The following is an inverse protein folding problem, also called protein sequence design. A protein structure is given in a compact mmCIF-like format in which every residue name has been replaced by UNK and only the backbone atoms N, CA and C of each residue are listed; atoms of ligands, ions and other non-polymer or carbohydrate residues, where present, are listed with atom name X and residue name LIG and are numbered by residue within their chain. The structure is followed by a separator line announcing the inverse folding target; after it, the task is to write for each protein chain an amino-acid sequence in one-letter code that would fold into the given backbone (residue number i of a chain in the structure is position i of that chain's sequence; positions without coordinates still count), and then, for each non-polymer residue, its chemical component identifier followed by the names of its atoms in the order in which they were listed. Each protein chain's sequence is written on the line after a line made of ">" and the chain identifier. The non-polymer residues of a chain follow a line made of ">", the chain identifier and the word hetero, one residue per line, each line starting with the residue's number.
data_IF_320132458032
#
_entry.id   IF_320132458032
#
_cell.length_a   1.000
_cell.length_b   1.000
_cell.length_c   1.000
_cell.angle_alpha   90.00
_cell.angle_beta   90.00
_cell.angle_gamma   90.00
#
_symmetry.space_group_name_H-M   'P 1'
#
loop_
_entity.id
_entity.type
_entity.pdbx_description
1 polymer ?
#
# COMPACT_ATOMS: atom_id res chain seq x y z
N UNK A 1 5.65 -10.35 -17.31
CA UNK A 1 4.60 -9.76 -17.82
C UNK A 1 5.40 -8.28 -17.23
N UNK A 2 5.34 -6.82 -18.24
CA UNK A 2 6.26 -5.93 -17.80
C UNK A 2 5.19 -4.91 -16.63
N UNK A 3 5.69 -4.91 -15.64
CA UNK A 3 4.62 -4.40 -14.76
C UNK A 3 3.82 -2.82 -14.95
N UNK A 4 2.95 -2.40 -14.43
CA UNK A 4 2.30 -1.06 -14.77
C UNK A 4 3.30 0.24 -14.69
N UNK A 5 3.65 0.87 -15.38
CA UNK A 5 4.47 1.98 -15.00
C UNK A 5 3.82 2.94 -13.64
N UNK A 6 4.64 3.50 -12.85
CA UNK A 6 3.84 4.35 -12.35
C UNK A 6 4.64 5.88 -11.80
N UNK A 7 4.08 6.41 -12.37
CA UNK A 7 4.77 8.19 -11.40
C UNK A 7 4.41 8.32 -10.43
N UNK A 8 4.96 8.29 -9.00
CA UNK A 8 5.02 8.87 -7.37
C UNK A 8 5.68 9.88 -7.72
N UNK A 9 4.93 10.77 -7.01
CA UNK A 9 5.27 12.20 -6.66
C UNK A 9 4.76 12.34 -5.07
N UNK A 10 5.88 13.03 -4.51
CA UNK A 10 6.42 13.48 -3.04
C UNK A 10 5.83 14.92 -3.61
N UNK A 11 4.85 16.27 -2.96
CA UNK A 11 4.26 17.03 -3.36
C UNK A 11 4.95 18.38 -1.98
N UNK A 12 5.94 19.26 -2.48
CA UNK A 12 6.42 19.79 -1.64
C UNK A 12 6.86 21.39 -2.18
N UNK A 13 6.64 22.26 -2.07
CA UNK A 13 6.66 23.61 -2.08
C UNK A 13 7.76 24.09 -2.99
N UNK A 14 9.07 24.25 -1.81
CA UNK A 14 10.37 24.28 -2.52
C UNK A 14 11.16 22.88 -3.60
N UNK A 15 11.03 21.53 -2.83
CA UNK A 15 11.48 20.32 -3.32
C UNK A 15 10.43 19.54 -3.84
N UNK A 16 10.19 19.25 -5.29
CA UNK A 16 9.07 18.34 -5.57
C UNK A 16 9.84 17.08 -6.13
N UNK A 17 9.80 15.82 -5.28
CA UNK A 17 10.48 14.81 -5.50
C UNK A 17 9.41 13.99 -6.09
N UNK A 18 10.21 13.30 -7.36
CA UNK A 18 9.37 12.44 -8.35
C UNK A 18 10.05 11.40 -8.00
N UNK A 19 9.31 9.61 -8.64
CA UNK A 19 10.36 8.47 -8.52
C UNK A 19 9.25 8.11 -9.93
N UNK A 20 10.03 7.32 -10.78
CA UNK A 20 9.08 6.80 -12.05
C UNK A 20 9.71 5.19 -11.63
N UNK A 21 8.91 4.59 -11.34
CA UNK A 21 8.72 3.01 -11.12
C UNK A 21 8.25 1.89 -12.10
N UNK A 22 8.83 0.89 -12.79
CA UNK A 22 8.15 -0.05 -13.49
C UNK A 22 8.51 -1.19 -12.49
N UNK A 23 7.17 -1.56 -11.75
CA UNK A 23 7.23 -1.89 -10.92
C UNK A 23 8.07 -1.69 -9.80
N UNK A 24 7.83 -2.68 -8.35
CA UNK A 24 8.20 -2.64 -6.82
C UNK A 24 9.99 -2.18 -7.02
N UNK A 25 10.68 -3.00 -8.28
CA UNK A 25 11.63 -3.26 -7.66
C UNK A 25 12.77 -2.38 -8.85
N UNK A 26 12.43 -1.89 -9.85
CA UNK A 26 13.04 -1.27 -10.69
C UNK A 26 12.59 0.87 -10.86
N UNK A 27 13.92 1.32 -10.83
CA UNK A 27 13.56 2.95 -10.98
C UNK A 27 13.87 3.37 -12.10
N UNK A 28 12.96 4.04 -13.18
CA UNK A 28 13.29 4.42 -14.47
C UNK A 28 13.66 5.99 -14.43
N UNK A 29 13.71 7.03 -13.26
CA UNK A 29 14.00 7.47 -13.05
C UNK A 29 13.22 8.35 -11.56
N UNK A 30 14.50 9.06 -11.18
CA UNK A 30 14.08 9.60 -9.74
C UNK A 30 15.34 11.03 -9.30
N UNK A 31 14.16 11.77 -9.12
CA UNK A 31 14.99 13.40 -9.20
C UNK A 31 13.72 14.55 -7.93
N UNK A 32 14.70 14.91 -7.31
CA UNK A 32 14.49 16.01 -6.53
C UNK A 32 14.66 17.15 -6.94
N UNK A 33 13.71 17.87 -7.49
CA UNK A 33 13.99 19.82 -8.24
C UNK A 33 13.14 20.40 -7.04
N UNK A 34 13.98 21.57 -7.37
CA UNK A 34 14.42 22.99 -6.77
C UNK A 34 13.42 23.63 -7.35
N UNK A 35 12.17 23.97 -6.81
CA UNK A 35 10.97 24.91 -7.55
C UNK A 35 11.08 26.50 -7.37
N UNK A 36 11.87 26.90 -6.37
CA UNK A 36 12.26 28.11 -6.05
C UNK A 36 11.63 28.68 -4.49
N UNK A 37 11.88 29.42 -4.28
CA UNK A 37 11.71 29.83 -3.17
C UNK A 37 10.70 31.46 -3.18
N UNK A 38 9.87 31.24 -3.69
CA UNK A 38 9.03 32.69 -3.85
C UNK A 38 7.81 32.31 -3.38
N UNK A 39 7.13 33.67 -2.75
CA UNK A 39 5.53 33.71 -1.94
C UNK A 39 4.91 34.35 -3.04
N UNK A 40 5.09 34.44 -4.04
CA UNK A 40 4.23 34.85 -5.30
C UNK A 40 3.83 33.49 -6.26
N UNK A 41 2.30 33.44 -5.98
CA UNK A 41 1.84 32.05 -6.32
C UNK A 41 1.96 31.32 -7.72
N UNK A 42 1.48 32.45 -8.42
CA UNK A 42 1.47 32.86 -10.26
C UNK A 42 2.92 31.92 -10.43
N UNK A 43 4.18 32.99 -10.12
CA UNK A 43 5.62 32.90 -9.91
C UNK A 43 6.04 31.50 -10.30
N UNK A 44 5.31 30.83 -8.69
CA UNK A 44 5.89 29.73 -8.33
C UNK A 44 5.28 28.26 -8.87
N UNK A 45 3.87 28.76 -10.09
CA UNK A 45 3.32 27.84 -10.32
C UNK A 45 4.12 27.79 -12.03
N UNK A 46 4.40 28.62 -12.15
CA UNK A 46 5.38 29.08 -13.39
C UNK A 46 6.53 28.18 -13.70
N UNK A 47 7.32 28.38 -12.48
CA UNK A 47 8.43 27.09 -11.89
C UNK A 47 8.03 25.85 -11.91
N UNK A 48 7.14 25.57 -11.29
CA UNK A 48 6.63 24.73 -11.62
C UNK A 48 6.54 23.51 -12.76
N UNK A 49 5.28 24.25 -13.56
CA UNK A 49 5.18 24.32 -14.89
C UNK A 49 6.44 23.82 -15.89
N UNK A 50 7.27 24.93 -15.79
CA UNK A 50 8.80 24.64 -16.84
C UNK A 50 9.45 23.03 -16.10
N UNK A 51 9.83 23.81 -15.10
CA UNK A 51 10.55 22.05 -14.49
C UNK A 51 9.57 20.89 -15.21
N UNK A 52 8.22 20.94 -15.50
CA UNK A 52 7.63 19.24 -15.81
C UNK A 52 7.76 19.39 -16.90
N UNK A 53 7.58 20.52 -18.03
CA UNK A 53 7.38 20.30 -19.91
C UNK A 53 8.78 20.00 -19.84
N UNK A 54 10.11 20.65 -18.79
CA UNK A 54 11.51 20.37 -19.50
C UNK A 54 11.92 18.64 -19.02
N UNK A 55 10.62 17.87 -18.48
CA UNK A 55 11.20 16.73 -18.21
C UNK A 55 10.08 15.99 -18.63
N UNK A 56 10.83 15.45 -20.33
CA UNK A 56 9.31 14.47 -21.21
C UNK A 56 8.69 12.90 -20.49
N UNK A 57 10.00 12.49 -19.70
CA UNK A 57 10.10 10.88 -19.70
C UNK A 57 8.89 10.96 -18.50
N UNK A 58 8.79 12.30 -17.52
CA UNK A 58 7.30 11.85 -16.76
C UNK A 58 6.11 11.95 -16.93
N UNK A 59 6.16 12.66 -18.16
CA UNK A 59 4.82 12.39 -18.80
C UNK A 59 4.59 11.80 -19.99
N UNK A 60 5.04 10.67 -20.35
CA UNK A 60 5.24 9.64 -21.66
C UNK A 60 3.94 8.45 -21.43
N UNK A 61 2.55 9.01 -21.13
CA UNK A 61 1.86 8.60 -21.23
C UNK A 61 1.39 6.72 -22.24
N UNK A 62 2.23 7.00 -22.67
CA UNK A 62 2.18 5.65 -23.39
C UNK A 62 3.32 4.67 -22.67
N UNK A 63 4.14 5.52 -21.91
CA UNK A 63 4.71 4.64 -20.87
C UNK A 63 4.11 4.34 -19.49
N UNK A 64 3.54 5.37 -19.04
CA UNK A 64 3.32 5.91 -17.61
C UNK A 64 2.27 5.40 -17.41
N UNK A 65 1.44 4.49 -16.95
CA UNK A 65 -0.06 3.94 -16.63
C UNK A 65 -0.59 4.78 -15.77
N UNK A 66 0.16 4.91 -14.21
CA UNK A 66 -0.81 5.61 -13.22
C UNK A 66 0.10 6.99 -12.68
N UNK A 67 -0.56 7.96 -12.79
CA UNK A 67 -0.20 8.88 -11.69
C UNK A 67 -0.28 8.86 -9.95
N UNK A 68 0.41 8.77 -9.22
CA UNK A 68 0.15 9.05 -7.71
C UNK A 68 0.56 10.47 -7.28
N UNK A 69 0.40 11.20 -6.65
CA UNK A 69 0.49 12.47 -6.08
C UNK A 69 0.03 12.12 -4.79
N UNK A 70 0.91 12.65 -3.89
CA UNK A 70 0.67 12.75 -2.23
C UNK A 70 -0.39 13.54 -2.26
N UNK A 71 -1.64 13.03 -0.95
CA UNK A 71 -2.84 13.64 -0.36
C UNK A 71 -2.25 15.00 1.14
N UNK A 72 -2.14 15.93 0.33
CA UNK A 72 -2.04 17.36 0.94
C UNK A 72 -3.48 17.28 2.13
N UNK A 73 -2.63 17.43 3.70
CA UNK A 73 -3.78 17.84 4.62
C UNK A 73 -4.65 19.65 3.97
N UNK A 74 -6.11 19.40 4.79
CA UNK A 74 -6.63 20.78 4.78
C UNK A 74 -5.96 22.09 5.00
N UNK A 75 -5.18 21.46 5.95
CA UNK A 75 -4.67 23.11 7.12
C UNK A 75 -3.54 23.42 6.23
N UNK A 76 -2.78 22.55 5.07
CA UNK A 76 -1.74 23.58 4.54
C UNK A 76 -1.91 23.84 2.80
N UNK A 77 -2.64 24.83 3.03
CA UNK A 77 -3.54 25.32 1.75
C UNK A 77 -2.52 25.74 0.38
N UNK A 78 -1.07 25.98 0.77
CA UNK A 78 -0.23 25.98 -0.18
C UNK A 78 0.24 24.67 -0.89
N UNK A 79 0.18 23.66 -0.41
CA UNK A 79 0.66 22.52 -0.14
C UNK A 79 -0.29 21.82 -1.81
N UNK A 80 -1.69 21.87 -1.01
CA UNK A 80 -2.71 21.77 -1.52
C UNK A 80 -2.70 22.40 -3.16
N UNK A 81 -2.21 23.62 -3.48
CA UNK A 81 -2.19 24.62 -4.72
C UNK A 81 -1.45 23.55 -5.11
N UNK A 82 -0.13 23.21 -5.15
CA UNK A 82 0.48 22.62 -5.92
C UNK A 82 0.32 21.19 -6.13
N UNK A 83 -0.56 20.53 -5.34
CA UNK A 83 -0.91 19.29 -5.40
C UNK A 83 -2.52 19.09 -6.61
N UNK A 84 -2.78 20.44 -6.94
CA UNK A 84 -3.85 20.55 -7.52
C UNK A 84 -3.40 20.42 -8.68
N UNK A 85 -2.03 21.84 -8.87
CA UNK A 85 -1.91 22.24 -10.24
C UNK A 85 -0.88 20.79 -10.84
N UNK A 86 -0.51 19.97 -9.90
CA UNK A 86 0.41 18.58 -10.49
C UNK A 86 -0.76 18.12 -10.98
N UNK A 87 -1.79 17.60 -10.77
CA UNK A 87 -3.00 16.98 -10.68
C UNK A 87 -3.42 17.59 -12.31
N UNK A 88 -3.54 18.48 -12.37
CA UNK A 88 -3.97 19.60 -13.54
C UNK A 88 -3.47 19.23 -14.41
N UNK A 89 -1.93 19.60 -14.31
CA UNK A 89 -0.61 19.01 -15.55
C UNK A 89 -1.21 18.03 -16.30
N UNK A 90 -1.21 17.21 -15.61
CA UNK A 90 -1.17 15.64 -15.74
C UNK A 90 -2.66 15.31 -16.73
N UNK A 91 -3.93 15.91 -15.94
CA UNK A 91 -5.02 15.85 -16.79
C UNK A 91 -4.85 16.16 -18.42
N UNK A 92 -4.15 17.57 -18.12
CA UNK A 92 -3.82 18.39 -19.65
C UNK A 92 -3.00 17.39 -20.62
N UNK A 93 -2.13 16.69 -19.82
CA UNK A 93 -0.86 15.59 -20.57
C UNK A 93 -2.32 14.23 -20.75
N UNK A 94 -3.24 14.39 -20.76
CA UNK A 94 -4.27 13.26 -20.97
C UNK A 94 -4.08 11.86 -20.77
N UNK A 95 -3.24 12.31 -18.99
CA UNK A 95 -3.15 10.87 -18.29
C UNK A 95 -5.14 10.48 -17.27
N UNK A 96 -5.07 9.11 -17.62
CA UNK A 96 -6.62 8.97 -16.96
C UNK A 96 -6.73 8.60 -15.75
N UNK A 97 -5.81 7.70 -14.85
CA UNK A 97 -5.41 7.56 -14.00
C UNK A 97 -4.69 8.26 -13.09
N UNK A 98 -4.99 9.45 -12.40
CA UNK A 98 -4.08 10.54 -11.20
C UNK A 98 -5.08 9.64 -10.01
N UNK A 99 -3.93 9.09 -9.05
CA UNK A 99 -4.07 9.15 -7.53
C UNK A 99 -3.98 10.53 -6.52
N UNK A 100 -5.26 10.85 -5.52
CA UNK A 100 -4.32 11.56 -4.69
C UNK A 100 -4.03 10.36 -3.43
N UNK A 101 -3.20 9.97 -3.20
CA UNK A 101 -2.39 9.46 -2.33
C UNK A 101 -2.14 9.04 -0.98
N UNK A 102 -2.67 8.65 -0.33
CA UNK A 102 -2.50 8.65 1.68
C UNK A 102 -1.36 8.59 1.92
N UNK A 103 -0.63 9.60 3.06
CA UNK A 103 0.34 9.25 3.16
C UNK A 103 0.67 7.80 4.05
N UNK A 104 -0.44 7.36 4.66
CA UNK A 104 -0.57 6.21 5.60
C UNK A 104 0.07 4.84 4.74
N UNK A 105 -0.06 4.94 3.81
CA UNK A 105 0.44 3.81 3.35
C UNK A 105 1.99 3.33 3.10
N UNK A 106 2.80 4.59 2.60
CA UNK A 106 4.23 4.51 3.00
C UNK A 106 4.41 4.42 4.33
N UNK A 107 4.03 4.83 5.35
CA UNK A 107 4.42 4.33 6.74
C UNK A 107 4.23 3.06 7.10
N UNK A 108 3.30 2.08 6.36
CA UNK A 108 3.28 0.65 6.70
C UNK A 108 4.77 0.20 6.35
N UNK A 109 5.51 0.97 5.20
CA UNK A 109 6.52 -0.33 4.81
C UNK A 109 8.01 0.54 5.54
N UNK A 110 7.55 1.40 6.54
CA UNK A 110 8.76 1.62 7.72
C UNK A 110 8.66 1.37 8.71
N UNK A 111 8.07 -0.17 9.42
CA UNK A 111 7.39 -0.51 10.50
C UNK A 111 8.62 -0.98 11.25
N UNK A 112 9.23 -2.26 10.39
CA UNK A 112 10.30 -2.82 11.18
C UNK A 112 11.47 -2.58 11.05
N UNK A 113 11.64 -1.14 11.14
CA UNK A 113 13.18 -0.48 11.52
C UNK A 113 13.39 0.35 12.88
N UNK A 114 14.21 -0.60 13.75
CA UNK A 114 14.93 -0.52 15.18
C UNK A 114 14.31 0.86 15.87
N UNK A 115 13.95 0.83 17.34
CA UNK A 115 13.45 2.02 18.03
C UNK A 115 14.68 3.03 18.13
N UNK A 116 14.07 4.46 17.12
CA UNK A 116 15.13 5.64 18.01
C UNK A 116 14.67 6.36 19.05
N UNK A 117 15.44 5.59 19.87
CA UNK A 117 15.40 6.91 21.11
C UNK A 117 15.37 8.24 21.63
N UNK A 118 15.11 9.28 22.06
CA UNK A 118 15.06 10.40 22.31
C UNK A 118 15.52 11.30 21.04
N UNK A 119 14.40 10.75 20.50
CA UNK A 119 13.94 11.99 19.39
C UNK A 119 12.19 12.30 18.96
N UNK A 120 12.04 13.27 18.38
CA UNK A 120 10.43 13.62 18.05
C UNK A 120 9.92 12.87 17.10
N UNK A 121 8.69 12.49 17.15
CA UNK A 121 7.97 11.12 15.99
C UNK A 121 8.16 11.90 14.84
N UNK A 122 8.25 12.82 14.28
CA UNK A 122 8.67 13.02 13.17
C UNK A 122 10.08 13.16 12.56
N UNK A 123 11.01 13.18 13.37
CA UNK A 123 12.88 12.98 12.94
C UNK A 123 12.52 11.19 13.10
N UNK A 124 12.24 10.70 13.75
CA UNK A 124 11.99 8.98 13.61
C UNK A 124 11.37 8.94 12.51
N UNK A 125 10.46 9.29 12.05
CA UNK A 125 9.49 9.03 11.11
C UNK A 125 10.54 9.27 9.29
N UNK A 126 11.13 10.33 9.49
CA UNK A 126 11.78 10.77 8.31
C UNK A 126 13.19 9.61 8.68
N UNK A 127 14.18 9.52 9.67
CA UNK A 127 14.52 8.42 9.81
C UNK A 127 14.48 6.88 9.23
N UNK A 128 13.62 6.59 9.57
CA UNK A 128 12.84 5.35 9.13
C UNK A 128 13.15 5.26 7.40
N UNK A 129 12.29 6.29 7.09
CA UNK A 129 11.99 6.53 5.36
C UNK A 129 13.21 5.99 4.76
N UNK A 130 14.01 6.74 5.51
CA UNK A 130 15.63 7.18 4.79
C UNK A 130 16.27 5.45 5.29
N UNK A 131 16.09 4.42 5.79
CA UNK A 131 16.68 3.52 6.19
C UNK A 131 16.04 2.45 5.60
N UNK A 132 14.47 2.87 5.71
CA UNK A 132 13.77 1.69 4.32
C UNK A 132 14.34 1.81 3.23
N UNK A 133 14.13 3.23 2.82
CA UNK A 133 14.67 3.16 1.08
C UNK A 133 15.87 2.49 0.68
N UNK A 134 17.32 3.15 1.78
CA UNK A 134 17.99 2.35 1.65
C UNK A 134 18.33 1.05 1.66
N UNK A 135 17.11 -0.02 2.23
CA UNK A 135 17.30 -1.04 2.37
C UNK A 135 16.50 -1.71 0.79
N UNK A 136 15.82 -1.24 0.72
CA UNK A 136 15.10 -1.47 -0.93
C UNK A 136 15.77 -1.38 -1.34
N UNK A 137 16.54 -0.68 -1.84
CA UNK A 137 16.86 -0.27 -3.19
C UNK A 137 18.50 -1.39 -3.25
N UNK A 138 19.36 -1.76 -1.71
CA UNK A 138 20.06 -2.95 -1.72
C UNK A 138 19.63 -3.94 -2.11
N UNK A 139 18.47 -4.03 -2.39
CA UNK A 139 18.08 -5.86 -2.49
C UNK A 139 18.08 -5.93 -3.83
N UNK A 140 18.12 -5.22 -4.92
CA UNK A 140 18.62 -5.24 -6.13
C UNK A 140 19.61 -4.32 -6.70
N UNK A 141 20.95 -4.80 -6.11
CA UNK A 141 22.38 -3.86 -6.90
C UNK A 141 22.33 -3.34 -7.76
N UNK A 142 22.06 -4.73 -8.78
CA UNK A 142 22.76 -4.85 -10.20
C UNK A 142 21.60 -3.41 -10.96
N UNK A 143 20.33 -3.41 -11.08
CA UNK A 143 18.96 -2.83 -11.26
C UNK A 143 19.58 -1.00 -10.51
N UNK A 144 19.86 -1.44 -9.75
CA UNK A 144 19.63 0.26 -8.78
C UNK A 144 21.25 0.91 -8.19
N UNK A 145 22.14 0.70 -8.55
CA UNK A 145 23.53 0.86 -8.23
C UNK A 145 23.70 2.13 -8.09
N UNK A 146 23.50 2.88 -9.59
CA UNK A 146 23.22 4.53 -9.82
C UNK A 146 22.02 4.92 -8.84
N UNK A 147 21.30 4.53 -8.45
CA UNK A 147 20.16 5.16 -7.62
C UNK A 147 20.57 4.96 -5.92
N UNK A 148 21.30 3.71 -5.78
CA UNK A 148 21.78 3.77 -4.40
C UNK A 148 22.69 4.65 -4.29
N UNK A 149 23.53 4.80 -5.13
CA UNK A 149 25.08 5.87 -5.30
C UNK A 149 24.27 7.63 -5.22
N UNK A 150 23.26 7.86 -6.00
CA UNK A 150 22.35 9.67 -6.17
C UNK A 150 21.84 9.58 -4.41
N UNK A 151 21.15 8.34 -4.53
CA UNK A 151 20.02 8.66 -3.36
C UNK A 151 20.89 8.62 -2.13
N UNK A 152 22.30 8.15 -1.87
CA UNK A 152 23.65 8.56 -0.93
C UNK A 152 24.24 9.55 -0.23
N UNK A 153 24.34 10.64 -2.13
CA UNK A 153 25.14 11.75 -2.20
C UNK A 153 23.76 12.82 -1.81
N UNK A 154 22.61 12.46 -2.36
CA UNK A 154 21.66 13.64 -1.61
C UNK A 154 21.66 13.91 -0.72
N UNK A 155 21.83 15.34 -0.75
CA UNK A 155 21.01 16.45 0.79
C UNK A 155 19.93 15.98 0.88
N UNK A 156 18.44 16.06 0.47
CA UNK A 156 17.55 15.47 0.84
C UNK A 156 16.73 14.51 0.95
N UNK A 157 17.46 13.60 0.90
CA UNK A 157 16.97 11.95 1.22
C UNK A 157 15.62 11.96 1.41
N UNK A 158 15.26 12.39 2.73
CA UNK A 158 13.97 12.00 2.99
C UNK A 158 13.09 12.49 1.85
N UNK A 159 12.97 13.88 0.85
CA UNK A 159 12.36 13.73 -0.22
C UNK A 159 12.50 12.79 -1.43
N UNK A 160 13.65 12.37 -1.15
CA UNK A 160 13.91 11.03 -2.72
C UNK A 160 13.25 9.80 -1.58
N UNK A 161 13.32 9.81 -0.52
CA UNK A 161 12.60 8.56 0.07
C UNK A 161 11.13 8.70 0.32
N UNK A 162 11.09 9.51 0.66
CA UNK A 162 8.94 10.13 0.58
C UNK A 162 8.07 9.18 -1.06
N UNK A 163 9.37 9.80 -2.40
CA UNK A 163 8.74 9.93 -3.51
C UNK A 163 9.14 8.29 -3.69
N UNK A 164 9.69 7.75 -3.30
CA UNK A 164 10.35 6.11 -3.86
C UNK A 164 9.26 5.01 -2.74
N UNK A 165 8.95 5.14 -1.45
CA UNK A 165 8.36 4.36 -0.76
C UNK A 165 6.76 4.66 -0.74
N UNK A 166 6.44 5.55 -1.32
CA UNK A 166 5.49 6.39 -1.87
C UNK A 166 4.65 4.89 -3.10
N UNK A 167 5.75 5.18 -3.97
CA UNK A 167 5.64 4.79 -5.61
C UNK A 167 5.25 2.75 -4.72
N UNK A 168 7.08 2.30 -4.26
CA UNK A 168 6.24 0.89 -3.78
C UNK A 168 5.29 0.43 -3.00
N UNK A 169 4.85 1.10 -1.92
CA UNK A 169 4.01 0.93 -1.30
C UNK A 169 2.40 1.09 -2.13
N UNK A 170 2.74 1.61 -3.27
CA UNK A 170 1.34 1.70 -4.10
C UNK A 170 1.60 0.15 -4.72
N UNK A 171 2.67 -0.28 -5.09
CA UNK A 171 2.50 -1.66 -5.78
C UNK A 171 2.25 -2.57 -4.12
N UNK A 172 2.85 -2.93 -3.31
CA UNK A 172 2.92 -3.57 -2.34
C UNK A 172 1.84 -3.35 -1.48
N UNK A 173 1.34 -2.14 -0.94
CA UNK A 173 0.17 -2.30 -0.23
C UNK A 173 -1.17 -1.39 -0.81
N UNK A 174 -1.19 -0.40 -1.13
CA UNK A 174 -2.43 0.04 -1.74
C UNK A 174 -3.15 -0.46 -2.96
N UNK A 175 -2.52 -1.36 -3.95
CA UNK A 175 -3.14 -1.99 -4.76
C UNK A 175 -3.97 -3.41 -3.80
N UNK A 176 -3.27 -3.95 -2.62
CA UNK A 176 -4.22 -5.13 -1.57
C UNK A 176 -5.03 -4.33 -1.33
N UNK A 177 -4.91 -3.31 -0.24
CA UNK A 177 -5.67 -2.51 0.27
C UNK A 177 -7.00 -1.97 -0.75
N UNK A 178 -7.07 -1.92 -1.52
CA UNK A 178 -7.95 -0.96 -2.28
C UNK A 178 -8.04 -1.60 -4.04
N UNK A 179 -7.80 -2.88 -3.87
CA UNK A 179 -8.71 -4.06 -4.74
C UNK A 179 -10.43 -3.27 -4.20
N UNK A 180 -10.75 -2.58 -5.09
CA UNK A 180 -11.92 -2.09 -5.11
C UNK A 180 -13.36 -3.79 -5.12
N UNK A 181 -12.80 -4.02 -4.20
CA UNK A 181 -14.11 -5.32 -3.94
C UNK A 181 -15.74 -4.30 -3.40
N UNK A 182 -16.76 -3.95 -4.27
CA UNK A 182 -17.45 -3.06 -4.05
C UNK A 182 -18.40 -3.75 -3.39
N UNK A 183 -18.14 -3.45 -2.18
CA UNK A 183 -19.91 -4.68 -1.15
C UNK A 183 -20.89 -5.21 -2.06
N UNK A 184 -21.05 -5.77 -1.67
CA UNK A 184 -22.20 -6.94 -2.75
C UNK A 184 -23.72 -6.34 -2.19
N UNK A 185 -24.38 -5.92 -3.11
CA UNK A 185 -25.48 -5.52 -2.28
C UNK A 185 -26.07 -6.08 -1.38
N UNK A 186 -26.87 -6.10 -0.44
CA UNK A 186 -27.79 -7.27 0.50
C UNK A 186 -28.58 -8.48 0.13
N UNK A 187 -29.67 -8.04 -1.31
CA UNK A 187 -29.93 -8.90 -2.14
C UNK A 187 -29.54 -9.33 -2.86
N UNK A 188 -27.61 -9.83 -3.31
CA UNK A 188 -26.94 -10.26 -3.78
C UNK A 188 -26.37 -11.43 -2.41
N UNK A 189 -25.97 -10.74 -1.83
CA UNK A 189 -25.51 -11.55 -0.38
C UNK A 189 -26.31 -12.94 0.19
N UNK A 190 -27.95 -12.38 0.06
CA UNK A 190 -28.92 -13.19 0.49
C UNK A 190 -29.10 -14.40 -0.96
N UNK A 191 -28.83 -14.75 -1.88
CA UNK A 191 -28.73 -15.31 -2.98
C UNK A 191 -26.90 -16.38 -3.37
N UNK A 192 -27.23 -17.08 -3.11
CA UNK A 192 -25.56 -18.12 -2.58
C UNK A 192 -25.44 -18.39 -3.93
N UNK A 193 -26.19 -18.17 -4.93
CA UNK A 193 -26.52 -18.69 -6.96
C UNK A 193 -25.77 -17.58 -7.53
N UNK A 194 -25.90 -16.48 -6.94
CA UNK A 194 -25.30 -15.03 -7.28
C UNK A 194 -23.49 -14.49 -6.90
N UNK A 195 -23.26 -15.40 -6.07
CA UNK A 195 -22.56 -14.92 -5.55
C UNK A 195 -21.14 -15.71 -6.59
N UNK A 196 -20.07 -14.83 -6.80
CA UNK A 196 -18.86 -15.09 -7.88
C UNK A 196 -17.74 -15.17 -7.06
N UNK A 197 -16.91 -15.22 -7.31
CA UNK A 197 -15.15 -15.18 -7.19
C UNK A 197 -14.77 -14.02 -6.20
N UNK A 198 -14.88 -12.78 -7.10
CA UNK A 198 -14.83 -11.66 -6.55
C UNK A 198 -16.16 -11.05 -5.17
N UNK A 199 -17.26 -11.78 -4.89
CA UNK A 199 -17.96 -11.59 -4.00
C UNK A 199 -16.84 -12.55 -2.97
N UNK A 200 -17.04 -13.83 -3.03
CA UNK A 200 -16.11 -14.34 -2.38
C UNK A 200 -14.73 -14.17 -1.67
N UNK A 201 -14.15 -13.26 -2.31
CA UNK A 201 -13.34 -12.33 -1.73
C UNK A 201 -13.54 -11.49 -0.89
N UNK A 202 -14.44 -10.94 -1.50
CA UNK A 202 -15.07 -9.79 -0.15
C UNK A 202 -15.76 -10.38 0.78
N UNK A 203 -16.05 -11.64 1.37
CA UNK A 203 -16.73 -12.51 2.11
C UNK A 203 -15.25 -12.78 2.99
N UNK A 204 -14.52 -13.10 2.09
CA UNK A 204 -13.05 -13.87 3.17
C UNK A 204 -12.74 -12.52 3.70
N UNK A 205 -12.60 -11.19 3.21
CA UNK A 205 -11.62 -10.37 3.94
C UNK A 205 -12.55 -9.90 5.18
N UNK A 206 -13.99 -10.07 5.46
CA UNK A 206 -14.86 -9.71 6.41
C UNK A 206 -15.13 -11.08 7.07
N UNK A 207 -14.81 -12.17 7.17
CA UNK A 207 -14.43 -13.08 7.93
C UNK A 207 -12.76 -13.20 8.74
N UNK A 208 -12.00 -12.64 7.63
CA UNK A 208 -10.67 -12.62 8.33
C UNK A 208 -10.61 -11.33 9.71
N UNK A 209 -11.62 -10.15 9.28
CA UNK A 209 -11.44 -8.93 10.44
C UNK A 209 -12.33 -10.02 11.52
N UNK A 210 -13.06 -10.79 11.26
CA UNK A 210 -14.10 -11.16 12.79
C UNK A 210 -13.46 -12.19 13.19
N UNK A 211 -12.79 -13.23 12.08
CA UNK A 211 -11.81 -13.99 13.04
C UNK A 211 -10.68 -13.36 14.01
N UNK A 212 -9.79 -12.10 13.26
CA UNK A 212 -9.21 -12.03 14.63
C UNK A 212 -9.49 -11.30 15.75
N UNK A 213 -11.03 -10.89 15.50
CA UNK A 213 -11.62 -10.18 16.62
C UNK A 213 -11.93 -11.53 17.51
N UNK A 214 -12.38 -12.43 17.07
CA UNK A 214 -12.49 -13.88 17.97
C UNK A 214 -11.56 -14.29 18.55
N UNK A 215 -9.88 -14.65 17.93
CA UNK A 215 -8.57 -14.43 18.41
C UNK A 215 -8.54 -13.83 20.01
N UNK A 216 -8.29 -12.51 19.74
CA UNK A 216 -8.67 -11.17 20.40
C UNK A 216 -9.53 -11.84 22.20
N UNK A 217 -10.46 -12.19 21.36
CA UNK A 217 -11.52 -12.71 23.11
C UNK A 217 -11.15 -13.63 23.50
N UNK A 218 -10.40 -14.44 22.86
CA UNK A 218 -10.17 -15.84 22.92
C UNK A 218 -8.82 -15.55 24.47
N UNK A 219 -8.21 -14.78 23.68
CA UNK A 219 -6.61 -14.66 24.46
C UNK A 219 -6.86 -13.47 25.67
N UNK A 220 -8.00 -13.17 25.91
CA UNK A 220 -8.16 -12.28 27.33
C UNK A 220 -8.36 -13.25 28.38
N UNK A 221 -7.54 -13.20 29.75
CA UNK A 221 -7.52 -13.56 30.71
C UNK A 221 -8.91 -13.69 31.51
N UNK A 222 -9.29 -14.60 31.51
CA UNK A 222 -10.55 -14.65 32.53
C UNK A 222 -10.37 -14.30 33.55
N UNK A 223 -11.22 -13.12 34.00
CA UNK A 223 -10.70 -12.15 35.41
C UNK A 223 -11.77 -12.91 36.27
N UNK A 224 -11.19 -13.28 37.53
CA UNK A 224 -11.94 -14.36 38.91
C UNK A 224 -10.95 -15.15 39.22
N UNK A 225 -11.90 -16.16 39.77
CA UNK A 225 -10.99 -17.79 40.14
C UNK A 225 -11.40 -18.75 39.38
N UNK A 226 -11.80 -18.23 37.92
CA UNK A 226 -11.83 -19.18 37.02
C UNK A 226 -10.45 -19.31 36.24
N UNK A 227 -9.66 -18.02 36.18
CA UNK A 227 -8.17 -17.87 35.79
C UNK A 227 -7.11 -19.08 35.75
N UNK A 228 -7.59 -19.90 37.18
CA UNK A 228 -6.61 -20.97 37.50
C UNK A 228 -6.74 -22.16 36.51
N UNK A 229 -8.44 -22.40 36.48
CA UNK A 229 -9.24 -23.42 35.86
C UNK A 229 -8.88 -23.84 34.15
N UNK A 230 -8.88 -22.52 33.68
CA UNK A 230 -8.21 -21.66 32.18
C UNK A 230 -6.81 -21.86 31.90
N UNK A 231 -5.88 -21.68 32.47
CA UNK A 231 -4.69 -21.98 32.66
C UNK A 231 -4.11 -23.67 32.39
N UNK A 232 -4.85 -24.06 33.10
CA UNK A 232 -4.94 -26.10 32.95
C UNK A 232 -5.15 -26.88 32.19
N UNK A 233 -6.40 -25.97 31.14
CA UNK A 233 -6.79 -26.64 30.09
C UNK A 233 -6.59 -25.94 28.62
N UNK A 234 -5.93 -25.08 29.09
CA UNK A 234 -5.15 -24.25 27.93
C UNK A 234 -3.84 -24.80 26.68
N UNK A 235 -3.11 -25.87 27.73
CA UNK A 235 -2.44 -26.66 27.33
C UNK A 235 -2.74 -28.14 26.27
N UNK A 236 -4.11 -27.82 25.77
CA UNK A 236 -4.46 -29.05 24.53
C UNK A 236 -5.10 -28.28 23.85
N UNK A 237 -5.74 -27.31 23.64
CA UNK A 237 -6.64 -26.84 22.62
C UNK A 237 -5.31 -26.01 21.09
N UNK A 238 -6.13 -27.27 20.40
CA UNK A 238 -4.83 -26.87 18.88
C UNK A 238 -5.03 -25.25 18.77
N UNK A 239 -4.45 -24.84 17.52
CA UNK A 239 -4.83 -23.52 17.02
C UNK A 239 -5.58 -23.01 16.38
N UNK A 240 -6.92 -22.15 16.34
CA UNK A 240 -8.30 -22.28 16.02
C UNK A 240 -8.05 -21.70 14.85
N UNK A 241 -7.71 -22.55 13.37
CA UNK A 241 -7.35 -22.03 12.39
C UNK A 241 -8.56 -21.06 11.75
N UNK A 242 -7.96 -20.40 10.31
CA UNK A 242 -8.92 -19.60 9.97
C UNK A 242 -10.12 -20.45 8.99
N UNK A 243 -9.73 -22.01 8.59
CA UNK A 243 -10.06 -22.75 7.43
C UNK A 243 -11.22 -23.28 8.64
N UNK A 244 -11.42 -23.78 10.10
CA UNK A 244 -11.97 -24.53 11.03
C UNK A 244 -13.09 -23.04 11.16
N UNK A 245 -12.66 -21.69 11.68
CA UNK A 245 -13.62 -20.50 11.62
C UNK A 245 -14.33 -20.79 10.88
N UNK A 246 -14.19 -20.55 9.52
CA UNK A 246 -15.22 -20.41 8.25
C UNK A 246 -15.79 -21.96 8.09
N UNK A 247 -15.51 -22.53 8.30
CA UNK A 247 -16.54 -24.16 8.71
C UNK A 247 -17.71 -23.96 9.15
N UNK A 248 -17.11 -23.44 10.39
CA UNK A 248 -18.24 -22.71 11.39
C UNK A 248 -19.12 -22.06 11.27
N UNK A 249 -18.47 -20.56 10.45
CA UNK A 249 -19.26 -19.60 9.83
C UNK A 249 -20.38 -20.43 8.68
N UNK A 250 -19.99 -21.65 7.81
CA UNK A 250 -20.64 -22.19 6.96
C UNK A 250 -21.58 -23.35 7.12
N UNK A 251 -21.68 -23.95 8.60
CA UNK A 251 -22.20 -24.78 9.21
C UNK A 251 -23.44 -24.09 9.06
N UNK A 252 -24.11 -23.60 9.36
CA UNK A 252 -25.29 -22.96 9.38
C UNK A 252 -25.92 -22.54 7.91
N UNK A 253 -24.96 -22.35 7.23
CA UNK A 253 -25.27 -21.68 5.55
C UNK A 253 -24.73 -22.73 4.19
N UNK A 254 -25.36 -23.69 4.50
CA UNK A 254 -25.17 -24.98 3.68
C UNK A 254 -24.95 -24.15 2.04
N UNK A 255 -26.32 -23.52 1.62
CA UNK A 255 -26.03 -23.01 0.30
C UNK A 255 -24.98 -22.48 0.04
N UNK A 256 -24.40 -21.13 0.96
CA UNK A 256 -23.09 -20.57 0.67
C UNK A 256 -22.23 -21.40 0.52
N UNK A 257 -22.03 -23.02 1.60
CA UNK A 257 -20.86 -23.55 1.89
C UNK A 257 -20.96 -24.22 0.06
N UNK A 258 -21.95 -24.95 -0.27
CA UNK A 258 -22.30 -25.80 -1.23
C UNK A 258 -21.49 -24.86 -2.42
N UNK A 259 -22.08 -23.50 -2.81
CA UNK A 259 -21.13 -22.60 -3.49
C UNK A 259 -19.60 -21.98 -3.97
N UNK A 260 -19.34 -21.92 -2.75
CA UNK A 260 -17.61 -22.37 -2.25
C UNK A 260 -17.25 -23.68 -3.06
N UNK A 261 -17.99 -24.55 -2.23
CA UNK A 261 -17.73 -26.35 -3.16
C UNK A 261 -17.77 -25.73 -4.80
N UNK A 262 -18.69 -25.81 -5.37
CA UNK A 262 -18.66 -25.28 -6.78
C UNK A 262 -17.60 -24.69 -7.17
N UNK A 263 -16.77 -23.41 -6.81
CA UNK A 263 -15.84 -22.93 -7.23
C UNK A 263 -14.57 -22.86 -6.96
N UNK A 264 -14.44 -22.95 -6.14
CA UNK A 264 -13.25 -23.69 -5.61
C UNK A 264 -12.87 -25.13 -5.43
N UNK A 265 -13.87 -26.18 -5.25
CA UNK A 265 -13.70 -27.37 -4.90
C UNK A 265 -14.04 -27.94 -3.49
N UNK A 266 -13.17 -27.15 -2.57
CA UNK A 266 -14.02 -26.86 -1.25
C UNK A 266 -13.06 -26.19 -0.49
N UNK A 267 -13.67 -26.07 0.93
CA UNK A 267 -13.35 -25.08 2.10
C UNK A 267 -11.96 -24.65 1.78
N UNK A 268 -11.58 -25.65 2.24
CA UNK A 268 -9.58 -25.65 2.37
C UNK A 268 -9.33 -25.07 0.83
N UNK A 269 -9.32 -26.07 -0.11
CA UNK A 269 -8.66 -25.00 -1.47
C UNK A 269 -9.26 -23.42 -2.06
N UNK A 270 -10.58 -23.04 -1.41
CA UNK A 270 -10.29 -21.62 -1.19
C UNK A 270 -10.21 -20.93 0.14
N UNK A 271 -9.46 -20.89 1.11
CA UNK A 271 -8.77 -20.64 2.03
C UNK A 271 -7.64 -20.55 1.44
N UNK A 272 -6.53 -21.97 1.23
CA UNK A 272 -5.52 -21.66 0.43
C UNK A 272 -5.34 -20.44 -0.35
N UNK A 273 -6.16 -20.86 -1.54
CA UNK A 273 -6.17 -19.95 -3.00
C UNK A 273 -6.10 -18.55 -2.40
N UNK A 274 -7.15 -18.02 -1.33
CA UNK A 274 -7.27 -16.68 -0.43
C UNK A 274 -5.73 -16.38 0.09
N UNK A 275 -5.35 -17.13 0.65
CA UNK A 275 -3.67 -16.92 1.26
C UNK A 275 -3.15 -16.72 0.08
N UNK A 276 -2.80 -17.52 -1.16
CA UNK A 276 -1.90 -17.46 -1.98
C UNK A 276 -1.54 -16.26 -2.90
N UNK A 277 -3.03 -15.81 -2.97
CA UNK A 277 -3.48 -14.46 -3.33
C UNK A 277 -2.90 -13.21 -2.80
N UNK A 278 -2.62 -13.19 -1.40
CA UNK A 278 -1.97 -12.52 -0.50
C UNK A 278 -0.41 -12.88 -0.25
N UNK A 279 0.13 -14.06 -0.28
CA UNK A 279 1.64 -14.19 -0.32
C UNK A 279 1.97 -14.20 -2.05
N UNK A 280 2.75 -13.68 -2.12
CA UNK A 280 3.99 -13.44 -3.89
C UNK A 280 4.46 -14.74 -3.89
N UNK A 281 4.40 -15.18 -5.03
CA UNK A 281 5.04 -16.71 -5.45
C UNK A 281 6.56 -16.44 -4.53
N UNK A 282 6.93 -17.34 -4.04
CA UNK A 282 8.10 -17.02 -3.69
C UNK A 282 9.35 -17.07 -4.62
N UNK A 283 10.16 -15.87 -3.64
CA UNK A 283 11.37 -15.27 -4.24
C UNK A 283 12.00 -16.72 -4.39
N UNK A 284 13.03 -16.87 -5.66
CA UNK A 284 13.60 -18.30 -5.63
C UNK A 284 15.05 -17.76 -4.86
N UNK A 285 15.02 -19.19 -3.99
CA UNK A 285 16.30 -19.10 -3.40
C UNK A 285 17.71 -19.15 -3.88
N UNK A 286 18.22 -18.03 -4.46
CA UNK A 286 19.76 -18.00 -5.25
C UNK A 286 20.00 -16.79 -4.95
#
# INVERSE_FOLDING_TARGET
>A
MTNARILSIDVGIKNLALCLLDGPDQIDFWEVFDIGNTTDTTRHLTNLYKKLESTPIIWDKSAIKTVVIEKQPSFNPKMRTMASALHMFFVMKGFKHIIQYSPKYKLQMCKDISEYEGSTTYAKNKKRAIDTTRYFISLNPDMSKQWLQKFNSAKKKDDFADSYLQGVSYYKVYKRATREMKKPSKTTLLNPKKLDEVHFCWLWNLWKQEHATVLIARTRPARGPMDKYTQSHMESEEEYSIENYIEDILSDKTEMKKRIEEIYGNVNAFVEQQNEELEEPEEPEV
#
